data_IF_478256827574
#
_entry.id   IF_478256827574
#
_cell.length_a   1.000
_cell.length_b   1.000
_cell.length_c   1.000
_cell.angle_alpha   90.00
_cell.angle_beta   90.00
_cell.angle_gamma   90.00
#
_symmetry.space_group_name_H-M   'P 1'
#
loop_
_entity.id
_entity.type
_entity.pdbx_description
1 polymer ?
#
# COMPACT_ATOMS: atom_id res chain seq x y z
N UNK A 1 -16.99 4.40 20.07
CA UNK A 1 -16.77 3.39 19.12
C UNK A 1 -15.24 3.26 17.90
N UNK A 2 -14.35 2.46 18.12
CA UNK A 2 -13.07 2.31 17.25
C UNK A 2 -14.00 1.72 15.85
N UNK A 3 -13.70 2.26 14.84
CA UNK A 3 -13.73 1.65 13.47
C UNK A 3 -13.00 1.39 12.78
N UNK A 4 -12.88 -0.02 12.78
CA UNK A 4 -11.88 -1.03 12.17
C UNK A 4 -11.90 -1.29 11.09
N UNK A 5 -10.94 -1.08 10.12
CA UNK A 5 -11.11 -1.24 8.46
C UNK A 5 -9.93 -2.38 8.34
N UNK A 6 -10.00 -3.61 7.55
CA UNK A 6 -9.82 -4.34 6.83
C UNK A 6 -9.11 -4.30 5.44
N UNK A 7 -8.43 -3.90 4.96
CA UNK A 7 -7.63 -3.65 3.87
C UNK A 7 -6.43 -4.23 2.82
N UNK A 8 -6.98 -5.12 2.05
CA UNK A 8 -6.39 -6.15 1.31
C UNK A 8 -4.75 -5.93 0.84
N UNK A 9 -3.61 -6.29 1.06
CA UNK A 9 -2.39 -5.28 0.50
C UNK A 9 -1.62 -6.73 -0.35
N UNK A 10 -1.12 -6.70 -1.37
CA UNK A 10 -0.09 -7.23 -2.13
C UNK A 10 1.37 -7.04 -1.77
N UNK A 11 2.32 -7.59 -1.39
CA UNK A 11 3.66 -7.44 -1.17
C UNK A 11 3.66 -6.90 -2.89
N UNK A 12 5.03 -6.13 -2.98
CA UNK A 12 5.91 -5.40 -4.01
C UNK A 12 7.11 -5.84 -3.87
N UNK A 13 7.75 -6.09 -5.33
CA UNK A 13 9.08 -6.31 -5.31
C UNK A 13 9.97 -5.62 -6.48
N UNK A 14 9.18 -4.59 -7.08
CA UNK A 14 9.47 -3.38 -8.30
C UNK A 14 9.28 -2.28 -7.65
N UNK A 15 10.49 -1.78 -6.84
CA UNK A 15 11.02 -0.55 -6.39
C UNK A 15 10.87 0.30 -7.54
N UNK A 16 10.94 2.21 -7.03
CA UNK A 16 11.63 3.16 -7.90
C UNK A 16 10.95 4.04 -8.14
N UNK A 17 11.31 5.20 -9.06
CA UNK A 17 10.27 5.88 -9.57
C UNK A 17 9.62 5.64 -10.86
N UNK A 18 9.95 4.72 -11.52
CA UNK A 18 9.26 3.94 -12.70
C UNK A 18 8.31 3.35 -12.39
N UNK A 19 8.47 1.87 -11.42
CA UNK A 19 7.51 0.80 -10.98
C UNK A 19 6.14 2.09 -10.43
N UNK A 20 6.75 2.73 -9.41
CA UNK A 20 5.99 3.66 -8.49
C UNK A 20 4.67 3.95 -9.47
N UNK A 21 5.46 5.01 -10.47
CA UNK A 21 4.40 5.95 -11.19
C UNK A 21 3.43 5.01 -12.17
N UNK A 22 3.95 3.62 -12.67
CA UNK A 22 2.79 2.70 -13.52
C UNK A 22 2.29 2.19 -12.74
N UNK A 23 2.33 2.16 -10.91
CA UNK A 23 1.26 1.14 -10.15
C UNK A 23 0.07 2.55 -9.92
N UNK A 24 0.16 3.70 -9.42
CA UNK A 24 -0.56 4.62 -9.80
C UNK A 24 -1.11 5.23 -10.99
N UNK A 25 -0.92 4.77 -12.08
CA UNK A 25 -2.07 4.59 -13.12
C UNK A 25 -2.73 3.24 -13.41
N UNK A 26 -2.23 2.13 -12.81
CA UNK A 26 -3.21 1.02 -13.00
C UNK A 26 -4.31 0.93 -11.69
N UNK A 27 -4.10 2.59 -10.76
CA UNK A 27 -5.32 2.30 -9.91
C UNK A 27 -4.64 1.44 -8.57
N UNK A 28 -3.34 1.38 -8.34
CA UNK A 28 -2.70 1.10 -7.35
C UNK A 28 -2.13 1.86 -6.27
N UNK A 29 -1.63 2.01 -5.06
CA UNK A 29 -0.78 2.58 -4.41
C UNK A 29 0.02 2.04 -3.93
N UNK A 30 1.16 2.30 -4.02
CA UNK A 30 2.51 1.85 -3.18
C UNK A 30 2.72 2.19 -1.72
N UNK A 31 2.53 1.62 -1.04
CA UNK A 31 2.72 1.54 0.87
C UNK A 31 4.06 1.35 0.85
N UNK A 32 4.59 1.50 2.85
CA UNK A 32 5.34 0.55 3.14
C UNK A 32 4.60 0.38 4.90
N UNK A 33 4.93 -0.65 4.92
CA UNK A 33 4.45 -0.71 6.34
C UNK A 33 5.59 -0.88 7.49
N UNK A 34 6.06 -0.58 8.14
CA UNK A 34 7.20 -0.33 8.87
C UNK A 34 7.15 -0.33 11.11
N UNK A 35 7.38 -0.79 11.76
CA UNK A 35 7.20 -0.29 12.97
C UNK A 35 8.20 -1.80 13.71
N UNK A 36 8.21 -0.98 15.27
CA UNK A 36 9.19 -1.99 16.54
C UNK A 36 10.83 -1.76 15.77
N UNK A 37 11.52 -3.47 16.19
CA UNK A 37 12.70 -3.44 15.44
C UNK A 37 12.76 -4.61 14.07
N UNK A 38 11.16 -4.19 13.20
CA UNK A 38 11.59 -5.53 11.98
C UNK A 38 11.20 -4.52 10.96
N UNK A 39 11.85 -5.24 10.03
CA UNK A 39 12.57 -4.82 8.99
C UNK A 39 10.92 -4.48 8.22
N UNK A 40 11.69 -3.07 7.61
CA UNK A 40 10.18 -2.20 6.63
C UNK A 40 9.62 -3.35 5.36
N UNK A 41 8.37 -3.00 4.80
CA UNK A 41 7.90 -4.22 3.70
C UNK A 41 7.11 -3.18 2.96
N UNK A 42 7.84 -3.20 1.47
CA UNK A 42 7.48 -2.70 0.25
C UNK A 42 5.47 -3.94 0.14
N UNK A 43 4.55 -3.04 -0.03
CA UNK A 43 3.18 -3.35 -0.32
C UNK A 43 2.70 -2.36 -1.68
N UNK A 44 1.70 -3.06 -1.83
CA UNK A 44 0.67 -2.43 -2.53
C UNK A 44 -0.41 -2.59 -2.77
N UNK A 45 -1.17 -1.01 -2.46
CA UNK A 45 -3.03 -1.54 -2.27
C UNK A 45 -4.04 -0.93 -3.14
N UNK A 46 -4.76 -0.95 -3.18
CA UNK A 46 -6.19 -0.69 -4.34
C UNK A 46 -6.37 1.08 -3.55
N UNK A 47 -6.38 1.37 -4.91
CA UNK A 47 -6.58 3.11 -4.60
C UNK A 47 -8.26 3.24 -3.60
N UNK A 48 -9.43 2.38 -4.16
CA UNK A 48 -10.36 2.64 -4.04
C UNK A 48 -10.67 2.35 -2.45
N UNK A 49 -9.93 1.23 -1.91
CA UNK A 49 -10.25 0.47 -1.01
C UNK A 49 -9.60 1.40 0.72
N UNK A 50 -8.90 2.19 -0.61
CA UNK A 50 -7.87 2.97 0.16
C UNK A 50 -8.67 4.63 0.74
N UNK A 51 -9.19 4.74 -0.09
CA UNK A 51 -10.02 6.31 -0.19
C UNK A 51 -11.95 5.76 0.57
N UNK A 52 -12.40 4.82 0.19
CA UNK A 52 -12.96 4.42 1.19
C UNK A 52 -12.93 4.10 2.82
N UNK A 53 -11.78 4.10 2.89
CA UNK A 53 -11.64 4.29 4.23
C UNK A 53 -11.02 4.84 5.18
N UNK A 54 -11.16 5.99 4.37
CA UNK A 54 -10.51 7.62 5.08
C UNK A 54 -11.64 7.92 5.72
#
# INVERSE_FOLDING_TARGET
>A
MAITHEIKVQRREDEGKGASRRLRRAGTVPAIVYGGELKPVSIQLNHNDVWLAS
#
